data_IF_330635295726
#
_entry.id   IF_330635295726
#
_cell.length_a   1.000
_cell.length_b   1.000
_cell.length_c   1.000
_cell.angle_alpha   90.00
_cell.angle_beta   90.00
_cell.angle_gamma   90.00
#
_symmetry.space_group_name_H-M   'P 1'
#
loop_
_entity.id
_entity.type
_entity.pdbx_description
1 polymer ?
#
# COMPACT_ATOMS: atom_id res chain seq x y z
N UNK A 1 -8.27 0.84 -67.69
CA UNK A 1 -7.16 0.63 -67.59
C UNK A 1 -6.82 0.51 -66.15
N UNK A 2 -6.36 -0.97 -65.76
CA UNK A 2 -6.03 -1.70 -65.11
C UNK A 2 -4.33 -1.91 -65.10
N UNK A 3 -3.39 -1.57 -63.95
CA UNK A 3 -2.32 -1.62 -64.77
C UNK A 3 -1.76 -3.03 -64.54
N UNK A 4 -1.58 -3.75 -65.30
CA UNK A 4 -0.90 -5.28 -64.87
C UNK A 4 0.30 -5.45 -64.37
N UNK A 5 0.13 -5.63 -62.88
CA UNK A 5 0.98 -6.03 -61.86
C UNK A 5 2.46 -7.13 -63.08
N UNK A 6 3.55 -6.87 -62.40
CA UNK A 6 4.83 -7.50 -63.00
C UNK A 6 4.33 -8.96 -63.11
N UNK A 7 4.80 -9.47 -63.95
CA UNK A 7 4.71 -10.92 -64.08
C UNK A 7 6.02 -11.70 -63.29
N UNK A 8 6.09 -11.96 -62.87
CA UNK A 8 6.80 -13.59 -62.07
C UNK A 8 7.84 -14.15 -62.19
N UNK A 9 8.80 -13.64 -63.46
CA UNK A 9 10.08 -13.78 -63.81
C UNK A 9 10.81 -12.89 -63.32
N UNK A 10 10.15 -12.32 -62.37
CA UNK A 10 11.11 -11.33 -60.95
C UNK A 10 11.28 -11.65 -59.49
N UNK A 11 10.17 -12.78 -59.51
CA UNK A 11 9.91 -13.11 -57.89
C UNK A 11 11.61 -13.94 -57.25
N UNK A 12 11.74 -14.91 -58.77
CA UNK A 12 13.56 -15.57 -57.73
C UNK A 12 14.27 -14.56 -57.96
N UNK A 13 14.54 -13.55 -58.99
CA UNK A 13 15.70 -12.76 -58.97
C UNK A 13 15.13 -11.88 -57.39
N UNK A 14 14.12 -11.62 -56.83
CA UNK A 14 14.03 -10.62 -55.30
C UNK A 14 14.82 -11.58 -54.10
N UNK A 15 14.93 -12.97 -54.46
CA UNK A 15 15.25 -13.91 -53.14
C UNK A 15 16.53 -13.74 -53.40
N UNK A 16 17.80 -13.11 -54.26
CA UNK A 16 18.68 -13.11 -53.62
C UNK A 16 19.16 -11.36 -53.28
N UNK A 17 18.36 -11.10 -54.00
CA UNK A 17 18.20 -9.08 -53.16
C UNK A 17 17.98 -9.02 -51.60
N UNK A 18 16.90 -9.79 -51.23
CA UNK A 18 16.48 -9.89 -49.92
C UNK A 18 17.12 -10.48 -49.10
N UNK A 19 18.11 -11.36 -49.77
CA UNK A 19 19.38 -12.08 -48.62
C UNK A 19 20.85 -11.20 -48.03
N UNK A 20 21.03 -10.02 -49.14
CA UNK A 20 21.72 -9.31 -48.68
C UNK A 20 21.64 -8.16 -47.89
N UNK A 21 20.03 -7.83 -48.12
CA UNK A 21 19.85 -6.53 -47.16
C UNK A 21 18.84 -6.13 -46.15
N UNK A 22 18.43 -7.31 -45.52
CA UNK A 22 17.22 -7.19 -44.76
C UNK A 22 17.12 -7.07 -43.20
N UNK A 23 16.44 -6.34 -43.01
CA UNK A 23 15.49 -6.39 -41.43
C UNK A 23 14.56 -6.84 -41.53
N UNK A 24 14.31 -7.48 -42.63
CA UNK A 24 13.06 -8.39 -43.20
C UNK A 24 13.07 -9.77 -43.77
N UNK A 25 12.01 -10.40 -42.49
CA UNK A 25 11.89 -12.02 -42.73
C UNK A 25 11.38 -12.37 -43.96
N UNK A 26 11.58 -13.17 -44.53
CA UNK A 26 11.47 -14.06 -45.63
C UNK A 26 10.75 -15.57 -45.59
N UNK A 27 9.51 -15.88 -45.89
CA UNK A 27 9.36 -17.47 -45.81
C UNK A 27 8.25 -17.43 -46.91
N UNK A 28 9.19 -18.95 -48.10
CA UNK A 28 8.29 -19.42 -48.98
C UNK A 28 7.76 -20.71 -48.35
N UNK A 29 6.35 -20.83 -48.89
CA UNK A 29 5.58 -21.76 -48.40
C UNK A 29 4.66 -22.39 -49.67
N UNK A 30 4.74 -23.67 -50.06
CA UNK A 30 4.05 -24.49 -50.94
C UNK A 30 2.45 -24.38 -50.24
N UNK A 31 1.46 -25.01 -51.34
CA UNK A 31 0.56 -25.17 -51.06
C UNK A 31 -0.27 -25.99 -50.07
N UNK A 32 0.69 -26.99 -49.70
CA UNK A 32 0.36 -27.63 -48.55
C UNK A 32 1.12 -26.81 -47.22
N UNK A 33 1.37 -25.37 -47.35
CA UNK A 33 1.80 -24.46 -46.46
C UNK A 33 3.47 -25.33 -45.39
N UNK A 34 3.54 -25.76 -46.47
CA UNK A 34 4.85 -26.35 -45.59
C UNK A 34 5.62 -25.18 -46.14
N UNK A 35 7.14 -24.98 -45.25
CA UNK A 35 8.40 -24.17 -45.98
C UNK A 35 9.24 -24.56 -46.88
N UNK A 36 9.13 -23.47 -48.26
CA UNK A 36 9.80 -24.29 -48.95
C UNK A 36 11.58 -24.01 -49.14
N UNK A 37 11.45 -22.44 -47.86
CA UNK A 37 12.47 -21.32 -48.47
C UNK A 37 12.56 -20.31 -47.28
N UNK A 38 13.41 -20.26 -46.71
CA UNK A 38 13.58 -18.83 -46.02
C UNK A 38 15.28 -18.08 -46.07
N UNK A 39 14.65 -16.73 -45.92
CA UNK A 39 16.06 -16.26 -45.93
C UNK A 39 16.63 -15.78 -44.70
N UNK A 40 17.98 -15.51 -44.54
CA UNK A 40 19.08 -14.78 -43.56
C UNK A 40 17.97 -14.38 -42.53
N UNK A 41 17.56 -13.48 -42.50
CA UNK A 41 17.01 -12.31 -41.71
C UNK A 41 16.32 -13.28 -40.86
N UNK A 42 14.95 -14.11 -41.26
CA UNK A 42 14.38 -15.11 -40.80
C UNK A 42 14.94 -15.94 -39.89
N UNK A 43 16.28 -16.75 -40.40
CA UNK A 43 17.03 -17.58 -39.70
C UNK A 43 17.28 -17.32 -38.56
N UNK A 44 17.99 -15.86 -38.23
CA UNK A 44 18.63 -15.07 -37.38
C UNK A 44 17.51 -15.40 -36.37
N UNK A 45 16.42 -14.85 -36.77
CA UNK A 45 15.01 -14.13 -35.69
C UNK A 45 14.90 -15.05 -35.24
N UNK A 46 14.53 -16.39 -35.92
CA UNK A 46 13.76 -17.98 -35.04
C UNK A 46 15.73 -18.86 -34.65
N UNK A 47 16.31 -18.32 -34.86
CA UNK A 47 17.97 -18.61 -34.17
C UNK A 47 17.64 -20.21 -34.32
N UNK A 48 18.03 -20.44 -36.23
CA UNK A 48 17.92 -21.95 -36.52
C UNK A 48 18.73 -21.82 -37.81
N UNK A 49 19.59 -22.71 -37.55
CA UNK A 49 21.26 -22.54 -38.63
C UNK A 49 20.52 -23.22 -39.95
N UNK A 50 20.11 -24.44 -39.95
CA UNK A 50 19.27 -25.35 -40.95
C UNK A 50 17.64 -26.20 -40.44
N UNK A 51 17.22 -26.05 -41.09
CA UNK A 51 16.12 -26.92 -40.18
C UNK A 51 14.64 -27.04 -40.85
N UNK A 52 14.07 -25.52 -41.17
CA UNK A 52 12.35 -25.26 -41.43
C UNK A 52 12.13 -25.65 -42.55
N UNK A 53 12.72 -26.06 -43.24
CA UNK A 53 12.46 -26.49 -44.96
C UNK A 53 11.99 -27.76 -44.67
N UNK A 54 10.12 -28.03 -45.57
CA UNK A 54 9.28 -29.02 -45.34
C UNK A 54 8.78 -28.97 -43.81
N UNK A 55 8.94 -28.25 -42.59
CA UNK A 55 8.41 -28.14 -41.55
C UNK A 55 7.09 -27.29 -42.09
N UNK A 56 5.59 -27.53 -41.23
CA UNK A 56 4.76 -27.00 -41.17
C UNK A 56 4.33 -25.46 -41.22
N UNK A 57 4.01 -24.79 -41.51
CA UNK A 57 4.39 -23.35 -40.93
C UNK A 57 3.57 -23.47 -39.61
N UNK A 58 2.54 -23.85 -39.62
CA UNK A 58 1.80 -23.62 -38.26
C UNK A 58 2.55 -24.25 -36.85
N UNK A 59 3.35 -24.68 -37.27
CA UNK A 59 4.28 -25.68 -35.99
C UNK A 59 5.23 -24.59 -36.11
N UNK A 60 5.97 -23.72 -36.77
CA UNK A 60 6.65 -22.42 -36.86
C UNK A 60 5.97 -21.53 -36.05
N UNK A 61 4.67 -21.40 -35.53
CA UNK A 61 4.19 -20.25 -34.86
C UNK A 61 3.16 -20.96 -33.67
N UNK A 62 3.30 -19.88 -33.12
CA UNK A 62 2.32 -20.04 -31.71
C UNK A 62 0.88 -20.34 -31.95
N UNK A 63 0.33 -21.25 -30.58
CA UNK A 63 -1.35 -21.56 -30.75
C UNK A 63 -1.86 -20.47 -30.53
N UNK A 64 -1.61 -19.24 -29.70
CA UNK A 64 -2.41 -18.26 -30.23
C UNK A 64 -2.60 -17.44 -31.52
N UNK A 65 -1.58 -17.60 -32.18
CA UNK A 65 -1.00 -16.99 -33.73
C UNK A 65 -1.51 -17.82 -35.00
N UNK A 66 -2.24 -19.03 -34.70
CA UNK A 66 -2.61 -19.71 -35.23
C UNK A 66 -3.84 -18.96 -36.62
N UNK A 67 -4.69 -18.42 -35.54
CA UNK A 67 -6.19 -17.68 -36.06
C UNK A 67 -5.78 -17.32 -37.22
N UNK A 68 -4.80 -15.80 -36.67
CA UNK A 68 -4.69 -14.64 -37.21
C UNK A 68 -3.87 -15.23 -38.57
N UNK A 69 -2.85 -16.22 -38.31
CA UNK A 69 -2.16 -17.23 -39.45
C UNK A 69 -3.12 -17.65 -40.77
N UNK A 70 -4.21 -17.99 -40.29
CA UNK A 70 -4.99 -18.70 -41.02
C UNK A 70 -5.93 -17.46 -41.98
N UNK A 71 -6.76 -16.46 -41.23
CA UNK A 71 -6.90 -15.36 -42.08
C UNK A 71 -5.95 -14.53 -43.27
N UNK A 72 -4.56 -14.31 -42.29
CA UNK A 72 -4.08 -13.78 -43.18
C UNK A 72 -3.14 -14.92 -44.59
N UNK A 73 -3.33 -16.21 -44.59
CA UNK A 73 -3.04 -17.35 -45.44
C UNK A 73 -4.42 -17.51 -46.73
N UNK A 74 -5.42 -17.60 -45.59
CA UNK A 74 -7.21 -17.27 -46.89
C UNK A 74 -7.23 -15.86 -47.55
N UNK A 75 -6.45 -14.93 -47.36
CA UNK A 75 -6.59 -13.51 -47.80
C UNK A 75 -7.57 -12.48 -47.19
N UNK A 76 -8.33 -13.09 -46.09
CA UNK A 76 -9.35 -12.51 -45.16
C UNK A 76 -8.95 -10.73 -44.60
N UNK A 77 -7.35 -11.11 -44.14
CA UNK A 77 -6.96 -10.08 -43.53
C UNK A 77 -5.67 -9.45 -44.68
N UNK A 78 -5.36 -8.20 -45.06
CA UNK A 78 -3.91 -7.96 -46.34
C UNK A 78 -2.76 -7.40 -44.91
N UNK A 79 -2.56 -7.88 -43.55
CA UNK A 79 -1.19 -7.96 -42.64
C UNK A 79 -1.83 -8.61 -41.36
N UNK A 80 -1.40 -9.15 -40.69
CA UNK A 80 -0.93 -10.15 -39.47
C UNK A 80 -0.37 -9.80 -38.55
N UNK A 81 -0.53 -9.51 -37.51
CA UNK A 81 0.66 -9.50 -36.38
C UNK A 81 0.69 -11.51 -35.77
N UNK A 82 1.96 -12.35 -36.11
CA UNK A 82 2.17 -13.20 -36.13
C UNK A 82 3.36 -13.70 -35.05
N UNK A 83 3.00 -14.67 -33.60
CA UNK A 83 4.13 -14.68 -33.15
C UNK A 83 4.49 -16.29 -33.17
N UNK A 84 5.94 -16.05 -34.23
CA UNK A 84 6.67 -17.17 -34.32
C UNK A 84 7.36 -17.72 -32.91
N UNK A 85 8.14 -18.96 -32.94
CA UNK A 85 8.59 -19.78 -31.87
C UNK A 85 10.19 -19.66 -32.32
N UNK A 86 11.32 -19.22 -31.93
CA UNK A 86 12.50 -19.68 -31.93
C UNK A 86 12.73 -21.40 -31.48
N UNK A 87 14.52 -21.26 -32.28
CA UNK A 87 15.03 -22.45 -31.70
C UNK A 87 14.77 -23.40 -30.12
N UNK A 88 15.13 -22.55 -29.06
CA UNK A 88 15.22 -22.59 -27.38
C UNK A 88 13.34 -22.26 -27.01
N UNK A 89 12.62 -22.07 -27.89
CA UNK A 89 11.32 -21.87 -27.65
C UNK A 89 10.47 -20.46 -27.55
N UNK A 90 11.52 -19.40 -27.10
CA UNK A 90 10.54 -18.21 -26.79
C UNK A 90 10.09 -17.60 -28.55
N UNK A 91 8.81 -16.23 -27.77
CA UNK A 91 8.54 -16.13 -28.95
C UNK A 91 9.01 -14.66 -29.45
N UNK A 92 9.03 -14.61 -30.96
CA UNK A 92 9.27 -13.52 -31.48
C UNK A 92 8.02 -13.02 -32.14
N UNK A 93 7.85 -11.91 -32.61
CA UNK A 93 6.97 -10.99 -33.44
C UNK A 93 7.18 -10.80 -34.63
N UNK A 94 6.54 -11.12 -35.91
CA UNK A 94 6.46 -10.58 -37.31
C UNK A 94 5.31 -9.82 -37.12
N UNK A 95 5.17 -9.09 -37.97
CA UNK A 95 4.09 -8.42 -38.82
C UNK A 95 4.17 -8.95 -40.06
N UNK A 96 3.22 -9.52 -40.59
CA UNK A 96 3.63 -10.47 -41.98
C UNK A 96 2.43 -10.06 -42.71
N UNK A 97 2.85 -9.90 -44.37
CA UNK A 97 1.68 -9.79 -45.39
C UNK A 97 1.92 -11.23 -45.98
N UNK A 98 1.43 -11.37 -46.83
CA UNK A 98 1.23 -13.17 -47.47
C UNK A 98 1.16 -12.43 -49.11
N UNK A 99 2.01 -13.10 -50.25
CA UNK A 99 2.17 -12.21 -51.59
C UNK A 99 1.66 -13.82 -51.88
N UNK A 100 0.85 -14.25 -53.19
CA UNK A 100 0.38 -15.14 -53.62
C UNK A 100 0.83 -15.56 -55.19
N UNK A 101 1.72 -16.22 -55.47
CA UNK A 101 1.87 -16.24 -56.97
C UNK A 101 2.41 -17.63 -57.18
N UNK A 102 1.18 -18.43 -58.02
CA UNK A 102 1.16 -19.80 -58.54
C UNK A 102 0.26 -20.77 -57.21
N UNK A 103 1.21 -21.91 -57.43
CA UNK A 103 0.88 -22.90 -55.49
C UNK A 103 1.23 -22.53 -54.80
N UNK A 104 2.43 -21.28 -54.97
CA UNK A 104 3.12 -21.45 -53.74
C UNK A 104 2.85 -19.57 -53.06
N UNK A 105 3.14 -19.26 -51.65
CA UNK A 105 2.55 -18.35 -50.64
C UNK A 105 3.94 -17.83 -50.32
N UNK A 106 4.25 -16.41 -50.43
CA UNK A 106 5.81 -15.89 -50.00
C UNK A 106 4.85 -14.56 -48.63
N UNK A 107 5.59 -15.18 -47.69
CA UNK A 107 5.08 -14.67 -46.37
C UNK A 107 6.60 -13.78 -45.94
N UNK A 108 6.16 -12.77 -45.96
CA UNK A 108 7.52 -11.35 -45.92
C UNK A 108 6.57 -10.84 -44.37
N UNK A 109 7.60 -10.91 -43.39
CA UNK A 109 7.91 -10.59 -41.72
C UNK A 109 8.60 -9.49 -41.71
N UNK A 110 8.21 -8.37 -41.50
CA UNK A 110 9.04 -7.24 -41.14
C UNK A 110 9.08 -6.76 -39.29
N UNK A 111 10.26 -6.89 -39.04
CA UNK A 111 10.23 -6.47 -37.38
C UNK A 111 10.55 -4.83 -37.48
N UNK A 112 9.47 -4.55 -36.51
CA UNK A 112 9.23 -3.00 -35.95
C UNK A 112 10.55 -2.89 -34.92
N UNK A 113 11.74 -3.16 -35.45
CA UNK A 113 12.87 -3.13 -34.59
C UNK A 113 12.84 -1.31 -34.42
N UNK A 114 12.54 -1.09 -32.70
CA UNK A 114 13.15 -0.28 -31.67
C UNK A 114 12.10 -0.27 -30.32
N UNK A 115 10.92 -0.01 -30.47
CA UNK A 115 10.18 0.81 -29.66
C UNK A 115 9.42 -0.37 -29.16
N UNK A 116 9.16 -1.52 -28.97
CA UNK A 116 8.03 -2.17 -28.08
C UNK A 116 9.23 -2.85 -27.22
N UNK A 117 10.39 -3.48 -27.21
CA UNK A 117 11.29 -4.10 -26.29
C UNK A 117 11.85 -3.42 -25.00
N UNK A 118 12.05 -2.18 -25.67
CA UNK A 118 12.83 -1.15 -24.81
C UNK A 118 11.70 -0.59 -23.61
N UNK A 119 11.12 -0.43 -24.87
CA UNK A 119 9.55 0.03 -24.36
C UNK A 119 8.94 -0.58 -22.49
N UNK A 120 9.17 -2.42 -22.73
CA UNK A 120 8.62 -3.27 -22.09
C UNK A 120 9.79 -3.49 -21.22
N UNK A 121 11.14 -3.12 -21.45
CA UNK A 121 12.35 -3.34 -20.21
C UNK A 121 12.03 -2.17 -19.34
N UNK A 122 11.91 -0.59 -19.80
CA UNK A 122 11.75 0.69 -19.20
C UNK A 122 10.53 0.52 -18.62
N UNK A 123 9.22 -0.20 -19.14
CA UNK A 123 7.86 -0.22 -17.91
C UNK A 123 8.00 -1.48 -16.82
N UNK A 124 9.10 -2.56 -16.72
CA UNK A 124 9.53 -3.42 -16.16
C UNK A 124 10.39 -2.83 -15.28
N UNK A 125 11.20 -2.00 -15.93
CA UNK A 125 12.13 -1.18 -14.57
C UNK A 125 11.64 0.14 -13.48
N UNK A 126 11.14 0.63 -14.31
CA UNK A 126 9.37 1.98 -13.56
C UNK A 126 8.93 1.09 -12.58
N UNK A 127 8.27 -0.52 -12.86
CA UNK A 127 7.52 -1.11 -12.33
C UNK A 127 7.83 -1.17 -11.05
N UNK A 128 9.37 -2.25 -11.01
CA UNK A 128 9.77 -2.40 -9.66
C UNK A 128 10.31 -1.56 -9.29
N UNK A 129 10.54 -0.41 -9.48
CA UNK A 129 11.13 0.96 -9.04
C UNK A 129 9.88 1.78 -7.85
N UNK A 130 8.82 1.69 -8.50
CA UNK A 130 7.49 1.60 -7.86
C UNK A 130 7.27 1.01 -7.01
N UNK A 131 7.27 -0.05 -7.02
CA UNK A 131 6.94 -1.76 -5.89
C UNK A 131 7.96 -1.24 -4.84
N UNK A 132 9.43 -0.75 -5.58
CA UNK A 132 10.22 -0.55 -4.03
C UNK A 132 10.06 0.62 -3.42
N UNK A 133 9.74 1.63 -4.15
CA UNK A 133 9.01 3.07 -3.29
C UNK A 133 8.11 2.83 -2.70
N UNK A 134 7.14 1.56 -3.12
CA UNK A 134 6.06 1.77 -2.58
C UNK A 134 6.23 1.13 -1.22
N UNK A 135 6.93 0.02 -1.08
CA UNK A 135 7.44 -0.76 -0.36
C UNK A 135 8.74 0.05 1.07
N UNK A 136 8.80 0.85 0.51
CA UNK A 136 9.95 1.88 1.79
C UNK A 136 8.74 2.96 2.28
N UNK A 137 7.96 3.66 1.24
CA UNK A 137 6.68 4.51 2.05
C UNK A 137 6.02 3.88 3.32
N UNK A 138 6.15 2.60 2.62
CA UNK A 138 4.90 1.94 3.71
C UNK A 138 5.76 1.75 4.60
N UNK A 139 6.64 1.39 4.62
CA UNK A 139 7.97 1.19 6.15
C UNK A 139 8.15 2.46 6.90
N UNK A 140 8.47 3.46 6.10
CA UNK A 140 8.38 4.80 6.67
C UNK A 140 7.53 5.35 7.01
N UNK A 141 5.91 5.07 6.86
CA UNK A 141 4.39 5.27 7.24
C UNK A 141 4.28 4.30 8.23
N UNK A 142 4.72 3.09 8.68
CA UNK A 142 4.76 2.20 9.72
C UNK A 142 5.68 2.95 11.18
N UNK A 143 6.90 3.04 10.30
CA UNK A 143 7.70 3.75 11.58
C UNK A 143 7.54 5.03 11.99
N UNK A 144 6.64 5.90 11.16
CA UNK A 144 6.48 7.09 11.82
C UNK A 144 4.92 7.32 12.52
N UNK A 145 4.06 6.13 12.50
CA UNK A 145 2.79 6.32 12.95
C UNK A 145 3.26 5.35 13.84
N UNK A 146 4.37 4.53 14.32
CA UNK A 146 4.82 3.84 15.90
C UNK A 146 5.19 4.82 16.51
N UNK A 147 6.18 5.99 16.12
CA UNK A 147 7.29 6.95 16.65
C UNK A 147 6.28 7.80 17.74
N UNK A 148 5.22 8.11 16.60
CA UNK A 148 3.40 9.00 17.18
C UNK A 148 2.69 8.54 18.44
N UNK A 149 2.05 7.28 17.84
CA UNK A 149 1.67 6.69 19.24
C UNK A 149 2.59 6.52 20.43
N UNK A 150 4.08 6.20 20.16
CA UNK A 150 4.97 6.15 21.41
C UNK A 150 4.61 7.48 22.08
N UNK A 151 5.03 8.63 21.27
CA UNK A 151 5.24 10.01 22.13
C UNK A 151 4.02 10.11 22.78
N UNK A 152 2.73 10.30 22.11
CA UNK A 152 1.38 10.66 22.66
C UNK A 152 0.90 9.82 23.68
N UNK A 153 1.39 8.28 23.84
CA UNK A 153 1.75 7.95 25.08
C UNK A 153 2.36 8.53 25.95
N UNK A 154 3.72 8.46 25.20
CA UNK A 154 4.48 9.09 26.73
C UNK A 154 4.35 10.24 27.01
N UNK A 155 3.68 11.62 26.62
CA UNK A 155 3.12 12.44 26.81
C UNK A 155 2.13 12.57 27.75
N UNK A 156 1.17 11.47 27.48
CA UNK A 156 -0.14 11.07 27.65
C UNK A 156 0.27 10.95 29.76
N UNK A 157 1.29 9.47 29.62
CA UNK A 157 1.79 9.67 30.83
C UNK A 157 2.24 10.54 31.51
N UNK A 158 3.18 11.74 30.96
CA UNK A 158 3.94 12.45 31.97
C UNK A 158 3.09 13.76 32.25
N UNK A 159 1.21 13.95 31.61
CA UNK A 159 0.87 14.57 32.11
C UNK A 159 -0.38 14.22 33.26
N UNK A 160 -0.43 12.93 33.04
CA UNK A 160 -1.33 11.72 34.11
C UNK A 160 -0.33 12.12 35.55
N UNK A 161 1.05 12.04 35.18
CA UNK A 161 1.98 11.98 36.66
C UNK A 161 1.92 13.53 37.18
N UNK A 162 2.30 14.76 35.99
CA UNK A 162 2.56 15.80 36.71
C UNK A 162 0.82 16.59 37.19
N UNK A 163 -0.43 16.18 36.54
CA UNK A 163 -1.50 16.39 37.17
C UNK A 163 -1.60 15.69 38.84
N UNK A 164 -0.96 14.29 38.98
CA UNK A 164 -0.96 13.47 40.20
C UNK A 164 0.10 14.59 41.17
N UNK A 165 1.13 15.05 40.89
CA UNK A 165 2.26 15.99 41.84
C UNK A 165 1.28 17.06 41.84
N UNK A 166 0.70 17.72 40.90
CA UNK A 166 0.03 18.72 41.39
C UNK A 166 -0.80 18.59 42.39
N UNK A 167 -1.93 17.79 42.35
CA UNK A 167 -3.23 17.13 43.50
C UNK A 167 -2.09 16.65 44.40
N UNK A 168 -0.81 16.17 44.69
CA UNK A 168 -0.61 16.07 45.50
C UNK A 168 0.24 17.26 46.60
N UNK A 169 0.73 17.91 46.01
CA UNK A 169 0.92 19.30 46.35
C UNK A 169 0.31 20.04 46.85
N UNK A 170 -1.24 19.89 46.21
CA UNK A 170 -2.44 20.81 46.60
C UNK A 170 -3.06 20.05 47.93
N UNK A 171 -3.01 18.77 47.58
CA UNK A 171 -3.57 18.05 49.04
C UNK A 171 -2.76 18.50 50.48
N UNK A 172 -1.59 18.66 50.42
CA UNK A 172 -0.48 19.01 51.43
C UNK A 172 -0.61 19.91 52.24
N UNK A 173 -0.91 20.88 51.23
CA UNK A 173 -1.11 22.18 51.32
C UNK A 173 -2.59 22.39 51.98
N UNK A 174 -3.79 22.00 51.51
CA UNK A 174 -5.03 21.83 52.56
C UNK A 174 -5.15 20.86 53.53
N UNK A 175 -4.31 20.37 53.99
CA UNK A 175 -3.88 19.23 54.98
C UNK A 175 -3.37 20.26 55.72
N UNK A 176 -2.53 20.55 55.41
CA UNK A 176 -1.43 21.71 56.22
C UNK A 176 -2.14 23.06 57.01
N UNK A 177 -3.27 23.50 56.72
CA UNK A 177 -3.52 24.84 56.53
C UNK A 177 -4.48 24.58 57.81
N UNK A 178 -5.48 23.71 58.24
CA UNK A 178 -6.33 24.15 58.95
C UNK A 178 -5.36 23.65 60.23
N UNK A 179 -4.23 22.76 60.37
CA UNK A 179 -3.41 22.52 61.76
C UNK A 179 -3.01 23.65 61.98
N UNK A 180 -2.58 24.51 61.68
CA UNK A 180 -1.97 25.95 62.20
C UNK A 180 -3.01 26.33 62.78
N UNK A 181 -4.44 26.80 62.83
CA UNK A 181 -5.20 27.74 63.67
C UNK A 181 -5.55 26.68 64.89
N UNK A 182 -5.78 25.15 64.55
CA UNK A 182 -5.71 24.22 65.65
C UNK A 182 -4.47 24.18 66.54
N UNK A 183 -3.26 24.39 66.23
CA UNK A 183 -1.99 24.57 66.86
C UNK A 183 -2.39 25.61 67.81
N UNK A 184 -2.49 26.85 67.07
CA UNK A 184 -2.69 28.07 67.96
C UNK A 184 -3.84 28.23 69.08
N UNK A 185 -4.96 27.50 68.50
CA UNK A 185 -6.06 27.41 69.40
C UNK A 185 -5.56 26.33 71.04
N UNK A 186 -4.78 25.92 70.64
CA UNK A 186 -4.05 24.50 71.81
C UNK A 186 -3.09 25.49 72.51
N UNK A 187 -2.55 26.50 72.41
CA UNK A 187 -1.42 26.80 72.76
C UNK A 187 -2.42 28.20 73.51
N UNK A 188 -3.28 28.54 73.19
CA UNK A 188 -4.43 29.62 73.86
C UNK A 188 -5.02 28.70 75.04
N UNK A 189 -5.93 27.75 74.91
CA UNK A 189 -6.35 26.72 75.77
C UNK A 189 -5.36 26.33 76.99
N UNK A 190 -4.01 26.28 76.80
CA UNK A 190 -2.73 26.19 78.05
C UNK A 190 -2.77 27.35 78.42
N UNK A 191 -3.03 28.50 78.26
CA UNK A 191 -2.71 29.86 79.07
C UNK A 191 -3.96 30.78 79.25
N UNK A 192 -5.09 30.45 78.96
CA UNK A 192 -6.55 30.79 79.25
C UNK A 192 -6.99 30.32 80.59
N UNK A 193 -7.82 31.12 81.24
CA UNK A 193 -8.96 30.97 82.08
C UNK A 193 -9.99 29.74 81.26
N UNK A 194 -10.32 28.50 82.04
CA UNK A 194 -10.62 27.54 81.32
C UNK A 194 -12.72 27.92 81.02
N UNK A 195 -12.89 28.65 81.89
CA UNK A 195 -14.23 29.15 81.74
C UNK A 195 -14.12 30.71 81.16
N UNK A 196 -13.17 30.99 80.97
CA UNK A 196 -12.89 32.35 80.09
C UNK A 196 -13.46 32.60 78.33
N UNK A 197 -13.64 33.68 77.92
CA UNK A 197 -14.12 33.83 76.38
C UNK A 197 -13.22 33.65 75.82
N UNK A 198 -11.84 34.05 75.92
CA UNK A 198 -10.82 33.41 75.07
C UNK A 198 -10.70 31.83 74.61
N UNK A 199 -10.71 31.07 75.79
CA UNK A 199 -11.05 29.64 75.84
C UNK A 199 -12.28 28.60 74.88
N UNK A 200 -13.28 29.62 75.09
CA UNK A 200 -14.32 29.01 73.95
C UNK A 200 -14.46 29.67 72.91
N UNK A 201 -13.69 30.69 72.56
CA UNK A 201 -13.26 31.18 70.90
C UNK A 201 -12.02 29.98 70.42
N UNK A 202 -10.80 29.98 70.98
CA UNK A 202 -10.56 28.90 70.63
C UNK A 202 -10.96 27.00 70.64
N UNK A 203 -11.63 27.00 71.59
CA UNK A 203 -12.54 25.48 71.07
C UNK A 203 -13.57 25.37 70.04
N UNK A 204 -14.19 26.80 69.94
CA UNK A 204 -14.77 27.01 68.29
C UNK A 204 -13.95 26.95 67.04
N UNK A 205 -12.43 27.32 67.05
CA UNK A 205 -12.16 27.71 66.35
C UNK A 205 -11.51 26.04 65.46
N UNK A 206 -10.99 25.17 66.80
CA UNK A 206 -10.35 24.02 66.76
C UNK A 206 -11.32 23.03 66.29
N UNK A 207 -12.51 23.05 67.12
CA UNK A 207 -13.72 22.03 66.55
C UNK A 207 -14.09 22.35 64.97
N UNK A 208 -13.93 23.76 64.56
CA UNK A 208 -14.16 24.12 62.83
C UNK A 208 -13.03 23.58 62.08
N UNK A 209 -11.99 23.83 62.61
CA UNK A 209 -11.20 22.99 61.80
C UNK A 209 -10.98 21.32 61.51
N UNK A 210 -11.23 20.87 62.77
CA UNK A 210 -11.16 18.91 62.72
C UNK A 210 -12.14 19.00 61.85
N UNK A 211 -13.34 19.45 62.12
CA UNK A 211 -14.58 19.04 60.82
C UNK A 211 -14.23 19.10 59.82
N UNK A 212 -13.58 20.50 59.47
CA UNK A 212 -13.17 20.35 58.07
C UNK A 212 -12.42 19.49 57.48
N UNK A 213 -11.30 19.46 58.33
CA UNK A 213 -10.05 18.05 58.01
C UNK A 213 -10.90 16.52 57.84
N UNK A 214 -11.91 16.63 58.86
CA UNK A 214 -12.44 15.29 58.36
C UNK A 214 -13.26 15.06 57.59
N UNK A 215 -13.84 15.72 56.76
CA UNK A 215 -14.45 16.06 55.30
C UNK A 215 -13.31 16.32 54.18
N UNK A 216 -12.38 16.77 54.12
CA UNK A 216 -11.58 16.59 53.43
C UNK A 216 -10.75 15.02 53.37
N UNK A 217 -10.38 14.56 54.48
CA UNK A 217 -9.65 13.38 54.44
C UNK A 217 -11.20 12.02 53.67
N UNK A 218 -12.31 12.22 53.94
CA UNK A 218 -13.40 11.49 53.52
C UNK A 218 -13.81 11.48 52.26
N UNK A 219 -13.32 13.07 51.43
CA UNK A 219 -13.30 13.36 50.13
C UNK A 219 -12.27 12.81 49.14
N UNK A 220 -11.29 12.85 49.75
CA UNK A 220 -10.26 11.76 49.21
C UNK A 220 -10.09 10.16 49.26
N UNK A 221 -10.97 9.66 50.01
CA UNK A 221 -11.22 8.30 50.26
C UNK A 221 -12.31 7.94 49.48
N UNK A 222 -13.34 9.01 49.48
CA UNK A 222 -13.91 9.36 47.87
C UNK A 222 -13.30 8.77 47.00
N UNK A 223 -12.94 9.84 46.16
CA UNK A 223 -12.09 9.91 44.99
C UNK A 223 -10.74 8.73 44.69
N UNK A 224 -10.02 8.32 45.74
CA UNK A 224 -9.34 6.93 45.74
C UNK A 224 -10.29 5.62 45.44
N UNK A 225 -11.74 5.53 45.82
CA UNK A 225 -12.88 4.82 45.31
C UNK A 225 -13.25 4.64 44.28
N UNK A 226 -13.53 5.70 43.80
CA UNK A 226 -13.65 6.02 42.36
C UNK A 226 -12.71 5.92 41.46
N UNK A 227 -11.33 5.94 41.64
CA UNK A 227 -10.35 5.80 40.40
C UNK A 227 -10.11 3.89 40.31
N UNK A 228 -10.58 3.72 41.25
CA UNK A 228 -10.59 1.91 41.90
C UNK A 228 -11.56 1.63 40.91
N UNK A 229 -12.54 2.29 40.37
CA UNK A 229 -13.79 1.55 40.15
C UNK A 229 -14.69 0.48 41.41
N UNK A 230 -14.32 1.26 42.36
CA UNK A 230 -15.11 0.42 43.42
C UNK A 230 -16.87 1.17 44.16
N UNK A 231 -17.14 2.17 43.44
CA UNK A 231 -18.88 2.34 43.50
C UNK A 231 -19.53 1.74 43.06
N UNK A 232 -19.95 0.93 44.41
CA UNK A 232 -21.73 0.23 43.90
C UNK A 232 -22.31 1.24 43.69
N UNK A 233 -23.19 1.47 42.83
CA UNK A 233 -24.01 2.50 42.96
C UNK A 233 -25.32 1.84 43.44
N UNK A 234 -25.58 2.09 44.54
CA UNK A 234 -27.82 1.61 44.84
C UNK A 234 -28.30 2.82 44.79
N UNK A 235 -28.78 2.45 43.28
CA UNK A 235 -30.14 3.29 42.77
C UNK A 235 -31.75 2.84 44.00
N UNK A 236 -32.14 3.74 44.14
CA UNK A 236 -33.21 3.98 45.13
C UNK A 236 -34.72 4.74 44.62
N UNK A 237 -35.57 4.67 44.55
CA UNK A 237 -36.59 5.78 44.02
C UNK A 237 -36.83 7.14 45.16
N UNK A 238 -36.61 7.79 44.59
CA UNK A 238 -36.26 9.22 45.78
C UNK A 238 -37.15 10.00 45.39
N UNK A 239 -37.89 10.78 46.69
CA UNK A 239 -38.98 12.06 46.44
C UNK A 239 -37.95 13.45 46.46
N UNK A 240 -37.75 13.83 45.19
CA UNK A 240 -36.89 15.32 44.86
C UNK A 240 -37.23 16.46 45.92
N UNK A 241 -38.46 15.90 46.14
CA UNK A 241 -39.10 17.38 46.63
C UNK A 241 -38.77 17.67 48.37
N UNK A 242 -39.22 16.35 48.61
CA UNK A 242 -38.54 15.79 49.86
C UNK A 242 -37.15 15.71 50.81
N UNK A 243 -36.05 15.80 49.17
CA UNK A 243 -34.91 16.08 49.83
C UNK A 243 -34.28 17.20 49.54
N UNK A 244 -35.07 18.01 48.94
CA UNK A 244 -34.66 19.54 48.84
C UNK A 244 -35.22 20.53 50.13
N UNK A 245 -36.04 19.75 50.91
CA UNK A 245 -36.49 20.12 51.80
C UNK A 245 -35.68 19.90 53.45
N UNK A 246 -34.52 18.74 53.07
CA UNK A 246 -34.10 18.69 54.32
C UNK A 246 -32.41 18.37 54.05
N UNK A 247 -32.12 19.42 52.71
CA UNK A 247 -30.72 20.09 52.88
C UNK A 247 -30.81 21.47 52.84
#
# INVERSE_FOLDING_TARGET
MTPEGPKLQSSVALAPFLDECSSVATLIVDADRRVVQTNNAYRRMAERQEGDVGELLADLVLPESRAALDRLLKGDSPAERILFQTADGSPFLLTCRVYREGEHGVLLGETYTLTETEVLRTLSGLNQEVATLARDLERKNRELRWALDEHERAEALREADHRKDQFLAMLSHELRNPLAPIRNGLYILERASPSGEQARRAREVINRQVTHLARLVDDLLDVTRIARSKIRLQRSRLDLVDLVHRT
#
